data_IF_676718937419
#
_entry.id   IF_676718937419
#
_cell.length_a   1.000
_cell.length_b   1.000
_cell.length_c   1.000
_cell.angle_alpha   90.00
_cell.angle_beta   90.00
_cell.angle_gamma   90.00
#
_symmetry.space_group_name_H-M   'P 1'
#
loop_
_entity.id
_entity.type
_entity.pdbx_description
1 polymer ?
#
# COMPACT_ATOMS: atom_id res chain seq x y z
N UNK A 1 3.96 -12.09 13.23
CA UNK A 1 2.38 -11.62 13.68
C UNK A 1 1.89 -13.13 13.03
N UNK A 2 1.21 -13.52 13.63
CA UNK A 2 -0.08 -14.51 12.87
C UNK A 2 -1.50 -14.32 13.36
N UNK A 3 -2.30 -13.81 12.35
CA UNK A 3 -3.26 -13.36 12.54
C UNK A 3 -4.40 -13.51 11.38
N UNK A 4 -5.27 -14.03 11.51
CA UNK A 4 -5.82 -14.78 10.53
C UNK A 4 -7.25 -14.26 10.10
N UNK A 5 -8.14 -13.32 10.65
CA UNK A 5 -9.28 -12.60 11.17
C UNK A 5 -10.38 -13.53 10.95
N UNK A 6 -11.42 -13.06 10.76
CA UNK A 6 -13.17 -13.91 11.09
C UNK A 6 -12.87 -14.05 9.16
N UNK A 7 -14.10 -14.79 8.44
CA UNK A 7 -14.04 -15.01 7.22
C UNK A 7 -14.56 -13.24 6.48
N UNK A 8 -15.54 -12.94 7.39
CA UNK A 8 -16.41 -12.17 6.76
C UNK A 8 -15.66 -10.43 7.75
N UNK A 9 -14.73 -10.39 8.13
CA UNK A 9 -14.01 -9.63 8.85
C UNK A 9 -14.15 -8.08 7.99
N UNK A 10 -13.99 -8.08 6.66
CA UNK A 10 -14.11 -6.46 5.79
C UNK A 10 -15.29 -6.69 5.01
N UNK A 11 -16.41 -7.33 5.15
CA UNK A 11 -17.51 -7.23 4.79
C UNK A 11 -18.17 -5.95 4.96
N UNK A 12 -18.58 -5.40 4.09
CA UNK A 12 -18.95 -4.05 2.97
C UNK A 12 -17.75 -3.02 3.60
N UNK A 13 -16.67 -3.36 3.69
CA UNK A 13 -15.90 -2.60 3.48
C UNK A 13 -15.03 -2.08 2.26
N UNK A 14 -14.82 -1.07 1.65
CA UNK A 14 -14.18 -0.50 0.37
C UNK A 14 -12.67 -0.37 0.51
N UNK A 15 -11.82 -0.93 -0.04
CA UNK A 15 -10.39 -0.52 -0.19
C UNK A 15 -9.39 -0.45 -1.22
N UNK A 16 -9.00 0.48 -1.16
CA UNK A 16 -8.26 0.94 -2.71
C UNK A 16 -6.78 0.31 -2.07
N UNK A 17 -6.03 -0.31 -2.96
CA UNK A 17 -4.93 -1.01 -3.08
C UNK A 17 -3.65 -0.44 -4.08
N UNK A 18 -2.83 0.39 -3.95
CA UNK A 18 -2.05 0.97 -4.66
C UNK A 18 -0.80 -0.30 -5.18
N UNK A 19 -0.19 -0.56 -6.38
CA UNK A 19 0.89 -1.54 -6.65
C UNK A 19 -0.14 -2.93 -6.44
N UNK A 20 -1.38 -3.14 -6.67
CA UNK A 20 -2.39 -4.25 -6.58
C UNK A 20 -1.63 -4.67 -7.66
N UNK A 21 -1.54 -5.18 -8.97
CA UNK A 21 -0.81 -5.99 -9.79
C UNK A 21 0.12 -7.14 -9.11
N UNK A 22 1.00 -7.12 -8.67
CA UNK A 22 1.93 -7.55 -7.93
C UNK A 22 2.65 -8.02 -6.59
N UNK A 23 2.88 -8.62 -6.41
CA UNK A 23 4.18 -8.83 -5.19
C UNK A 23 2.92 -8.87 -3.96
N UNK A 24 3.50 -7.80 -3.16
CA UNK A 24 2.65 -7.53 -1.69
C UNK A 24 1.65 -7.10 -1.91
N UNK A 25 1.37 -5.64 -3.06
CA UNK A 25 0.16 -5.45 -2.97
C UNK A 25 -1.36 -6.46 -3.78
N UNK A 26 -0.92 -7.54 -4.46
CA UNK A 26 -1.79 -8.68 -5.47
C UNK A 26 -2.05 -9.28 -3.99
N UNK A 27 -1.03 -10.05 -3.10
CA UNK A 27 -1.15 -10.77 -2.37
C UNK A 27 -2.01 -10.29 -0.87
N UNK A 28 -2.22 -8.65 -0.79
CA UNK A 28 -2.82 -8.18 0.45
C UNK A 28 -4.90 -8.31 -0.25
N UNK A 29 -4.65 -7.66 -1.84
CA UNK A 29 -5.73 -7.69 -2.37
C UNK A 29 -6.32 -9.03 -2.18
N UNK A 30 -5.80 -10.34 -2.61
CA UNK A 30 -6.27 -11.60 -2.21
C UNK A 30 -6.76 -11.85 -0.59
N UNK A 31 -5.73 -11.64 -0.14
CA UNK A 31 -6.22 -11.61 1.09
C UNK A 31 -7.59 -10.79 2.18
N UNK A 32 -7.44 -9.47 1.43
CA UNK A 32 -9.03 -8.50 1.78
C UNK A 32 -9.53 -9.62 1.57
N UNK A 33 -9.75 -9.66 -0.34
CA UNK A 33 -10.81 -10.16 -0.82
C UNK A 33 -11.74 -11.37 -0.29
N UNK A 34 -10.76 -12.46 -0.03
CA UNK A 34 -11.41 -13.13 1.10
C UNK A 34 -11.78 -13.19 2.58
N UNK A 35 -11.46 -12.20 2.91
CA UNK A 35 -12.20 -11.89 3.79
C UNK A 35 -13.52 -10.68 3.59
N UNK A 36 -14.29 -10.79 2.22
CA UNK A 36 -15.16 -10.26 1.98
C UNK A 36 -15.14 -8.46 1.61
N UNK A 37 -13.93 -7.85 1.54
CA UNK A 37 -13.89 -6.65 1.28
C UNK A 37 -14.20 -5.94 -0.11
N UNK A 38 -14.79 -5.08 -0.44
CA UNK A 38 -15.21 -4.81 -2.06
C UNK A 38 -13.46 -3.67 -2.43
N UNK A 39 -12.65 -4.63 -3.48
CA UNK A 39 -11.62 -3.88 -3.72
C UNK A 39 -10.99 -2.89 -5.01
N UNK A 40 -10.71 -2.01 -4.74
CA UNK A 40 -10.40 -1.16 -6.35
C UNK A 40 -8.76 -1.30 -6.15
N UNK A 41 -8.51 -1.76 -7.25
CA UNK A 41 -6.97 -2.03 -7.76
C UNK A 41 -6.47 -0.97 -8.49
N UNK A 42 -5.44 -0.55 -7.79
CA UNK A 42 -4.55 0.61 -8.70
C UNK A 42 -3.13 -0.15 -9.53
N UNK A 43 -2.64 -0.19 -10.39
CA UNK A 43 -1.55 -0.27 -10.79
C UNK A 43 -1.32 0.13 -12.08
N UNK A 44 -0.33 0.68 -12.69
CA UNK A 44 -0.32 0.76 -14.27
C UNK A 44 -0.16 -0.53 -15.15
N UNK A 45 0.70 -1.22 -14.52
CA UNK A 45 0.44 -2.62 -15.14
C UNK A 45 -0.66 -3.12 -15.75
N UNK A 46 -1.43 -2.60 -16.60
CA UNK A 46 -2.93 -3.37 -16.51
C UNK A 46 -3.27 -4.45 -16.99
N UNK A 47 -2.21 -5.56 -17.53
CA UNK A 47 -2.74 -6.86 -17.77
C UNK A 47 -2.20 -7.57 -16.53
N UNK A 48 -1.41 -7.26 -15.55
CA UNK A 48 -1.06 -7.49 -14.01
C UNK A 48 -2.04 -7.49 -13.60
N UNK A 49 -3.31 -6.45 -13.39
CA UNK A 49 -4.59 -5.85 -13.08
C UNK A 49 -5.43 -6.85 -13.43
N UNK A 50 -5.19 -7.28 -14.63
CA UNK A 50 -6.86 -8.16 -15.38
C UNK A 50 -6.25 -9.49 -14.34
N UNK A 51 -5.34 -10.09 -14.72
CA UNK A 51 -5.09 -11.14 -14.02
C UNK A 51 -5.46 -11.20 -12.58
N UNK A 52 -5.26 -10.21 -11.59
CA UNK A 52 -5.81 -10.13 -10.57
C UNK A 52 -7.21 -10.67 -10.16
N UNK A 53 -7.32 -9.54 -11.10
CA UNK A 53 -9.26 -9.49 -11.01
C UNK A 53 -10.01 -11.07 -11.48
N UNK A 54 -9.61 -11.68 -12.49
CA UNK A 54 -9.62 -12.53 -12.65
C UNK A 54 -9.47 -13.71 -11.87
N UNK A 55 -8.26 -13.99 -11.59
CA UNK A 55 -8.34 -14.71 -9.88
C UNK A 55 -9.36 -14.51 -8.91
N UNK A 56 -9.49 -12.88 -8.50
CA UNK A 56 -10.73 -12.88 -7.20
C UNK A 56 -11.89 -12.74 -7.35
N UNK A 57 -12.52 -12.80 -9.31
CA UNK A 57 -14.05 -13.02 -9.37
C UNK A 57 -14.17 -14.82 -9.58
N UNK A 58 -12.53 -15.54 -10.27
CA UNK A 58 -12.81 -16.62 -9.83
C UNK A 58 -12.82 -17.41 -8.36
N UNK A 59 -12.48 -17.24 -7.91
CA UNK A 59 -12.52 -17.28 -5.93
C UNK A 59 -13.89 -17.22 -5.53
N UNK A 60 -14.51 -16.51 -6.23
CA UNK A 60 -16.18 -15.96 -5.81
C UNK A 60 -16.10 -14.64 -4.80
N UNK A 61 -15.15 -14.26 -4.60
CA UNK A 61 -15.03 -12.82 -3.94
C UNK A 61 -15.92 -11.47 -4.74
N UNK A 62 -16.09 -10.62 -4.11
CA UNK A 62 -16.83 -9.39 -3.98
C UNK A 62 -15.76 -9.12 -5.75
N UNK A 63 -16.47 -8.76 -7.31
CA UNK A 63 -16.45 -8.26 -7.97
C UNK A 63 -15.15 -7.04 -7.42
N UNK A 64 -13.94 -6.52 -7.56
CA UNK A 64 -12.76 -5.51 -7.44
C UNK A 64 -13.44 -4.68 -8.93
N UNK A 65 -12.95 -3.25 -8.83
CA UNK A 65 -13.08 -2.39 -9.78
C UNK A 65 -11.30 -2.29 -9.89
N UNK A 66 -10.77 -2.07 -11.82
CA UNK A 66 -9.67 -1.99 -11.86
C UNK A 66 -9.43 0.05 -12.15
N UNK A 67 -8.58 0.02 -11.20
CA UNK A 67 -7.94 1.97 -11.39
C UNK A 67 -6.44 2.20 -12.18
N UNK A 68 -6.31 1.78 -13.97
CA UNK A 68 -5.13 2.02 -14.24
C UNK A 68 -4.76 3.30 -13.67
N UNK A 69 -3.84 3.36 -13.62
CA UNK A 69 -2.70 4.84 -13.05
C UNK A 69 -1.16 4.82 -13.00
N UNK A 70 -0.94 5.48 -13.32
CA UNK A 70 1.06 5.77 -13.64
C UNK A 70 1.21 6.41 -11.95
N UNK A 71 1.34 5.98 -11.33
CA UNK A 71 1.66 7.19 -10.14
C UNK A 71 3.02 8.21 -10.65
N UNK A 72 3.80 7.52 -11.48
CA UNK A 72 5.05 8.17 -11.67
C UNK A 72 4.23 9.72 -12.88
N UNK A 73 3.58 9.41 -13.44
CA UNK A 73 3.11 10.35 -14.40
C UNK A 73 1.74 11.43 -13.73
N UNK A 74 0.97 11.07 -13.20
CA UNK A 74 -0.33 11.47 -12.20
C UNK A 74 0.05 12.43 -11.34
N UNK A 75 -0.89 13.97 -11.56
CA UNK A 75 -0.68 14.65 -11.57
C UNK A 75 -1.99 14.84 -10.43
N UNK A 76 -2.31 16.19 -9.51
CA UNK A 76 -2.97 16.27 -8.27
C UNK A 76 -4.39 16.29 -8.75
N UNK A 77 -5.23 16.72 -10.14
CA UNK A 77 -6.29 16.38 -10.71
C UNK A 77 -6.68 14.85 -10.94
N UNK A 78 -5.52 13.76 -11.04
CA UNK A 78 -5.85 12.58 -11.13
C UNK A 78 -5.81 11.92 -10.30
N UNK A 79 -6.02 12.21 -8.76
CA UNK A 79 -6.01 12.20 -7.65
C UNK A 79 -7.00 12.66 -7.13
N UNK A 80 -7.58 13.88 -7.30
CA UNK A 80 -8.65 14.25 -7.19
C UNK A 80 -9.96 13.63 -7.74
N UNK A 81 -9.93 13.08 -8.95
CA UNK A 81 -10.91 12.86 -9.84
C UNK A 81 -10.50 10.95 -9.52
N UNK A 82 -10.06 10.49 -8.99
CA UNK A 82 -9.95 9.25 -8.86
C UNK A 82 -10.70 9.14 -7.40
N UNK A 83 -10.65 10.31 -6.32
CA UNK A 83 -11.21 9.99 -5.11
C UNK A 83 -12.77 10.66 -5.51
N UNK A 84 -12.83 11.16 -6.65
CA UNK A 84 -14.62 11.67 -6.47
C UNK A 84 -15.11 10.44 -7.22
N UNK A 85 -14.26 9.61 -8.37
CA UNK A 85 -14.74 8.35 -8.82
C UNK A 85 -15.51 7.21 -8.12
N UNK A 86 -14.51 7.08 -6.29
CA UNK A 86 -14.56 6.39 -5.37
C UNK A 86 -16.25 7.02 -4.90
N UNK A 87 -16.01 8.18 -5.23
CA UNK A 87 -16.93 8.34 -3.75
C UNK A 87 -18.77 8.02 -4.53
N UNK A 88 -18.38 8.31 -6.12
CA UNK A 88 -19.72 8.43 -6.81
C UNK A 88 -20.19 6.79 -7.40
N UNK A 89 -18.97 5.84 -6.96
CA UNK A 89 -19.52 4.74 -7.62
C UNK A 89 -19.77 3.67 -6.30
N UNK A 90 -18.99 4.44 -5.13
CA UNK A 90 -19.04 2.92 -4.10
C UNK A 90 -19.53 3.99 -2.78
N UNK A 91 -19.15 5.71 -2.90
CA UNK A 91 -19.79 5.98 -1.60
C UNK A 91 -19.00 6.17 -0.33
N UNK A 92 -18.25 5.23 -0.09
CA UNK A 92 -17.41 5.16 0.84
C UNK A 92 -15.99 4.30 0.21
N UNK A 93 -15.13 5.05 1.42
CA UNK A 93 -13.29 4.18 1.50
C UNK A 93 -13.07 4.11 2.57
N UNK A 94 -13.02 2.54 2.74
CA UNK A 94 -13.17 2.45 4.58
C UNK A 94 -10.99 1.72 4.94
N UNK A 95 -10.50 2.02 3.58
CA UNK A 95 -9.27 1.39 3.73
C UNK A 95 -8.09 1.66 2.36
N UNK A 96 -6.56 2.48 2.71
CA UNK A 96 -6.32 2.73 1.74
C UNK A 96 -4.59 1.80 2.03
N UNK A 97 -4.27 1.24 0.81
CA UNK A 97 -2.98 0.40 1.20
C UNK A 97 -1.58 1.09 0.09
N UNK A 98 -1.02 1.40 1.17
CA UNK A 98 0.19 2.22 -0.08
C UNK A 98 1.01 0.73 -0.41
N UNK A 99 1.26 -0.23 -1.77
CA UNK A 99 2.09 -0.98 -1.68
C UNK A 99 2.87 -0.71 -3.09
N UNK A 100 2.76 0.15 -3.91
CA UNK A 100 3.23 0.48 -5.00
C UNK A 100 4.53 0.96 -4.62
N UNK A 101 5.93 0.63 -5.23
CA UNK A 101 6.97 1.42 -5.03
C UNK A 101 7.62 1.45 -6.21
N UNK A 102 9.13 2.06 -6.54
CA UNK A 102 10.12 1.94 -7.26
C UNK A 102 11.55 1.64 -6.27
N UNK A 103 11.97 1.13 -7.16
CA UNK A 103 13.33 1.09 -6.18
C UNK A 103 14.56 2.34 -6.44
N UNK A 104 14.34 2.72 -7.83
CA UNK A 104 15.33 3.69 -8.26
C UNK A 104 16.67 3.14 -8.82
N UNK A 105 17.55 3.79 -8.18
CA UNK A 105 19.07 3.61 -8.43
C UNK A 105 19.58 2.78 -7.07
N UNK A 106 20.14 2.36 -7.05
CA UNK A 106 20.94 1.85 -5.52
C UNK A 106 22.66 2.09 -6.35
N UNK A 107 23.07 3.53 -5.38
CA UNK A 107 24.10 3.89 -5.76
C UNK A 107 24.93 4.93 -4.88
N UNK A 108 26.18 5.44 -4.78
CA UNK A 108 26.66 6.54 -4.07
C UNK A 108 26.25 7.27 -4.34
N UNK A 109 25.67 8.82 -3.17
CA UNK A 109 24.97 9.84 -3.70
C UNK A 109 25.61 10.82 -5.17
N UNK A 110 26.79 10.65 -5.16
CA UNK A 110 27.73 11.37 -6.41
C UNK A 110 27.35 10.72 -7.49
N UNK A 111 26.97 9.16 -7.61
CA UNK A 111 26.50 8.89 -9.14
C UNK A 111 24.78 8.43 -9.17
N UNK A 112 24.15 8.94 -8.37
CA UNK A 112 22.75 9.46 -8.59
C UNK A 112 22.10 9.70 -9.50
N UNK A 113 21.56 9.31 -10.66
CA UNK A 113 20.87 9.88 -11.90
C UNK A 113 19.84 10.84 -11.25
N UNK A 114 19.53 12.33 -11.28
CA UNK A 114 18.77 12.94 -10.97
C UNK A 114 17.65 13.09 -10.99
N UNK A 115 17.22 12.41 -12.56
CA UNK A 115 16.06 12.37 -12.87
C UNK A 115 15.26 10.75 -11.96
N UNK A 116 15.90 9.86 -11.90
CA UNK A 116 15.71 8.53 -11.13
C UNK A 116 15.38 8.65 -9.75
N UNK A 117 16.12 9.54 -8.67
CA UNK A 117 16.21 10.29 -8.06
C UNK A 117 14.33 11.04 -7.58
N UNK A 118 14.57 12.25 -8.17
CA UNK A 118 13.05 12.54 -8.32
C UNK A 118 11.93 11.72 -8.81
N UNK A 119 11.98 10.87 -9.80
CA UNK A 119 10.89 9.81 -9.91
C UNK A 119 11.00 8.81 -9.03
N UNK A 120 11.77 8.14 -8.40
CA UNK A 120 11.73 7.11 -6.46
C UNK A 120 10.88 8.41 -5.87
N UNK A 121 11.32 9.72 -5.31
CA UNK A 121 10.68 10.26 -4.28
C UNK A 121 9.60 10.50 -5.08
N UNK A 122 8.85 10.63 -6.17
CA UNK A 122 7.36 11.22 -6.78
C UNK A 122 6.88 10.09 -6.26
N UNK A 123 7.13 8.75 -6.78
CA UNK A 123 6.31 7.51 -6.84
C UNK A 123 6.02 7.06 -5.32
N UNK A 124 7.22 7.09 -4.26
CA UNK A 124 7.28 6.68 -3.07
C UNK A 124 6.96 7.40 -2.29
N UNK A 125 6.98 8.31 -2.35
CA UNK A 125 6.35 9.61 -1.19
C UNK A 125 5.71 10.83 -1.82
N UNK A 126 5.76 11.08 -2.44
CA UNK A 126 5.03 11.94 -3.32
C UNK A 126 3.56 12.09 -3.64
N UNK A 127 3.27 10.87 -4.00
CA UNK A 127 2.21 10.09 -4.80
C UNK A 127 1.19 9.23 -3.38
N UNK A 128 1.59 8.60 -2.76
CA UNK A 128 1.28 8.33 -1.50
C UNK A 128 0.34 9.24 -0.82
N UNK A 129 1.42 10.92 -0.64
CA UNK A 129 0.65 11.92 0.42
C UNK A 129 -0.26 12.54 -0.76
N UNK A 130 -0.22 12.60 -2.29
CA UNK A 130 -1.39 13.25 -2.72
C UNK A 130 -2.11 12.58 -2.69
N UNK A 131 -2.22 10.82 -3.38
CA UNK A 131 -3.37 9.98 -3.33
C UNK A 131 -4.16 10.06 -1.59
N UNK A 132 -3.58 9.90 -0.01
CA UNK A 132 -4.03 9.96 1.18
C UNK A 132 -4.81 11.62 1.31
N UNK A 133 -4.42 12.46 0.96
CA UNK A 133 -5.01 13.75 0.72
C UNK A 133 -6.36 13.71 0.13
N UNK A 134 -6.35 13.54 -1.36
CA UNK A 134 -7.36 13.24 -1.86
C UNK A 134 -8.26 12.93 -1.45
N UNK A 135 -8.34 11.47 -0.82
CA UNK A 135 -9.31 10.37 -0.05
C UNK A 135 -9.56 10.88 1.40
N UNK A 136 -8.75 11.38 2.21
CA UNK A 136 -9.31 11.79 3.28
C UNK A 136 -10.56 11.95 3.79
N UNK A 137 -10.84 13.16 2.97
CA UNK A 137 -11.93 13.48 3.22
C UNK A 137 -13.54 12.55 3.32
N UNK A 138 -13.44 11.18 2.26
CA UNK A 138 -14.08 10.39 1.80
C UNK A 138 -13.91 8.96 3.52
N UNK A 139 -12.73 8.98 3.49
CA UNK A 139 -12.13 8.21 4.66
C UNK A 139 -12.83 8.69 6.06
N UNK A 140 -12.82 9.69 6.67
CA UNK A 140 -13.66 10.79 7.44
C UNK A 140 -15.06 10.91 8.04
N UNK A 141 -15.69 10.39 6.49
CA UNK A 141 -17.14 9.95 6.50
C UNK A 141 -17.50 8.82 7.60
N UNK A 142 -17.00 7.79 7.88
CA UNK A 142 -17.06 6.74 8.31
C UNK A 142 -16.32 6.47 9.78
N UNK A 143 -16.68 5.52 10.61
CA UNK A 143 -16.08 5.75 12.01
C UNK A 143 -14.93 4.68 12.00
N UNK A 144 -14.45 3.83 11.01
CA UNK A 144 -13.31 2.98 11.28
C UNK A 144 -12.56 3.23 9.89
N UNK A 145 -11.95 3.86 9.60
CA UNK A 145 -10.88 3.83 8.69
C UNK A 145 -9.04 3.57 8.86
N UNK A 146 -8.77 2.98 7.64
CA UNK A 146 -7.46 2.85 7.98
C UNK A 146 -6.41 2.87 6.73
N UNK A 147 -5.27 3.81 7.18
CA UNK A 147 -4.45 3.91 5.97
C UNK A 147 -3.64 3.26 6.82
N UNK A 148 -2.22 2.33 5.42
CA UNK A 148 -1.37 1.79 5.77
C UNK A 148 -0.30 1.59 4.39
N UNK A 149 0.71 2.07 5.27
CA UNK A 149 1.45 2.95 4.62
C UNK A 149 2.65 0.98 4.44
N UNK A 150 3.25 0.96 3.13
CA UNK A 150 4.18 -0.26 3.60
C UNK A 150 5.77 0.66 3.28
N UNK A 151 6.68 0.45 4.64
CA UNK A 151 7.84 0.32 4.55
C UNK A 151 9.19 -0.42 4.01
N UNK A 152 10.39 -0.39 4.90
CA UNK A 152 11.51 -1.12 4.80
C UNK A 152 12.69 -0.54 5.81
N UNK A 153 13.14 -1.48 5.80
CA UNK A 153 13.94 -1.66 6.82
C UNK A 153 15.43 -1.16 6.21
N UNK A 154 15.66 -0.96 4.80
CA UNK A 154 17.26 -0.40 4.77
C UNK A 154 16.82 1.10 4.43
N UNK A 155 15.86 1.97 4.57
CA UNK A 155 15.43 3.84 4.93
C UNK A 155 16.76 4.29 5.57
N UNK A 156 17.79 3.81 6.20
CA UNK A 156 19.29 4.46 6.91
C UNK A 156 20.31 4.16 6.50
N UNK A 157 20.04 2.61 5.26
CA UNK A 157 21.13 2.01 4.32
C UNK A 157 21.83 3.24 3.56
N UNK A 158 23.28 2.86 3.79
CA UNK A 158 24.09 3.44 2.40
C UNK A 158 24.55 2.72 1.41
N UNK A 159 23.89 3.74 -0.06
CA UNK A 159 23.71 3.05 -1.87
C UNK A 159 22.34 3.20 -1.70
N UNK A 160 21.23 2.75 -0.61
CA UNK A 160 19.81 2.90 -1.06
C UNK A 160 19.20 4.24 -1.12
N UNK A 161 19.51 5.58 -0.83
CA UNK A 161 19.47 6.64 -2.06
C UNK A 161 18.36 7.57 -1.24
N UNK A 162 17.79 7.38 -2.90
CA UNK A 162 16.00 8.20 -2.90
C UNK A 162 15.22 6.82 -2.65
N UNK A 163 15.10 5.24 -2.35
CA UNK A 163 14.72 4.74 -1.65
C UNK A 163 14.28 4.75 -0.42
N UNK A 164 15.98 4.51 0.25
CA UNK A 164 15.63 4.47 1.58
C UNK A 164 15.10 5.64 2.17
N UNK A 165 15.45 7.28 1.62
CA UNK A 165 14.91 8.38 2.07
C UNK A 165 13.57 8.31 2.03
N UNK A 166 12.79 7.89 0.86
CA UNK A 166 11.52 7.77 0.68
C UNK A 166 10.60 7.17 2.03
N UNK A 167 11.45 5.64 2.22
CA UNK A 167 10.82 5.00 3.41
C UNK A 167 11.27 5.43 4.68
N UNK A 168 11.89 6.26 4.72
CA UNK A 168 11.88 7.31 5.91
C UNK A 168 11.06 8.65 5.75
N UNK A 169 10.88 9.11 5.00
CA UNK A 169 9.91 10.16 4.74
C UNK A 169 8.24 9.41 4.80
N UNK A 170 7.83 8.48 4.42
CA UNK A 170 6.77 7.78 4.56
C UNK A 170 6.68 7.62 5.83
N UNK A 171 7.41 7.03 6.75
CA UNK A 171 7.02 6.99 8.37
C UNK A 171 6.95 7.63 9.12
N UNK A 172 7.44 8.78 8.63
CA UNK A 172 7.53 10.18 9.55
C UNK A 172 6.14 10.95 9.12
N UNK A 173 5.72 10.64 7.46
CA UNK A 173 4.41 10.84 7.18
C UNK A 173 3.41 10.53 7.34
N UNK A 174 3.45 9.09 8.42
CA UNK A 174 2.37 8.28 8.48
C UNK A 174 2.23 8.43 10.34
N UNK A 175 3.58 8.96 10.82
CA UNK A 175 3.40 9.58 12.36
C UNK A 175 2.66 10.73 12.57
N UNK A 176 2.82 11.84 11.15
CA UNK A 176 2.61 12.87 11.20
C UNK A 176 0.97 13.00 11.36
N UNK A 177 0.58 12.24 10.29
CA UNK A 177 -0.75 11.78 9.73
C UNK A 177 -1.66 11.11 11.09
N UNK A 178 -1.44 10.21 11.77
CA UNK A 178 -1.62 9.55 13.08
C UNK A 178 -1.83 9.81 14.02
N UNK A 179 -1.01 11.66 14.05
CA UNK A 179 -1.39 12.61 15.56
C UNK A 179 -1.76 13.37 15.17
N UNK A 180 -2.02 14.20 14.21
CA UNK A 180 -3.18 14.84 13.13
C UNK A 180 -5.02 14.69 13.35
N UNK A 181 -4.77 13.15 13.05
CA UNK A 181 -6.30 12.67 13.14
C UNK A 181 -6.69 12.27 14.42
N UNK A 182 -5.81 11.78 15.32
CA UNK A 182 -5.79 11.33 16.59
C UNK A 182 -7.44 12.03 17.42
N UNK A 183 -7.22 13.37 17.70
CA UNK A 183 -8.33 14.15 17.81
C UNK A 183 -10.00 13.39 17.20
N UNK A 184 -9.80 13.10 15.91
CA UNK A 184 -10.80 12.78 15.15
C UNK A 184 -11.12 10.96 15.67
N UNK A 185 -10.07 10.10 15.74
CA UNK A 185 -10.31 8.98 16.18
C UNK A 185 -10.87 7.87 14.92
N UNK A 186 -11.30 8.61 13.67
CA UNK A 186 -12.04 8.11 12.92
C UNK A 186 -11.17 7.15 12.03
N UNK A 187 -10.02 7.75 11.27
CA UNK A 187 -9.24 7.36 10.95
C UNK A 187 -7.64 6.83 10.95
N UNK A 188 -7.26 5.54 11.22
CA UNK A 188 -5.84 5.42 12.06
C UNK A 188 -5.25 4.68 10.62
N UNK A 189 -3.50 5.47 11.09
CA UNK A 189 -2.47 5.20 10.07
C UNK A 189 -1.63 4.78 10.80
N UNK A 190 -1.26 3.72 9.77
CA UNK A 190 0.71 2.93 10.80
C UNK A 190 1.11 2.40 9.23
N UNK A 191 2.70 2.09 9.44
CA UNK A 191 2.98 1.38 8.87
C UNK A 191 3.48 -0.07 8.96
N UNK A 192 3.79 -0.79 7.63
CA UNK A 192 4.09 -1.92 8.15
C UNK A 192 5.66 -2.18 7.06
N UNK A 193 6.48 -2.75 8.06
CA UNK A 193 7.79 -3.44 7.85
C UNK A 193 7.23 -4.46 6.90
N UNK A 194 7.67 -5.12 5.94
CA UNK A 194 7.44 -6.45 5.39
C UNK A 194 8.70 -7.36 5.65
N UNK A 195 9.41 -7.35 5.93
CA UNK A 195 11.36 -7.49 5.65
C UNK A 195 11.12 -8.19 4.48
N UNK A 196 12.31 -8.64 4.23
CA UNK A 196 12.74 -9.39 3.16
C UNK A 196 11.81 -10.33 2.05
N UNK A 197 11.15 -10.56 1.26
CA UNK A 197 9.96 -10.57 0.27
C UNK A 197 10.15 -10.72 -1.02
N UNK A 198 9.78 -12.30 -1.32
CA UNK A 198 9.56 -12.74 -2.95
C UNK A 198 9.29 -12.15 -3.90
N UNK A 199 10.21 -11.10 -4.25
CA UNK A 199 9.56 -10.13 -5.40
C UNK A 199 10.41 -9.54 -6.16
N UNK A 200 9.94 -9.00 -7.65
CA UNK A 200 10.48 -8.05 -8.69
C UNK A 200 11.85 -6.77 -7.94
N UNK A 201 11.17 -6.05 -6.97
CA UNK A 201 12.14 -5.31 -6.28
C UNK A 201 12.78 -5.50 -5.62
N UNK A 202 12.63 -7.05 -5.02
CA UNK A 202 13.75 -7.38 -4.12
C UNK A 202 14.69 -8.47 -4.66
N UNK A 203 14.78 -8.65 -5.83
CA UNK A 203 15.08 -9.50 -6.92
C UNK A 203 16.12 -8.31 -7.54
N UNK A 204 15.79 -6.98 -8.07
CA UNK A 204 16.91 -6.12 -8.17
C UNK A 204 17.20 -5.61 -7.84
N UNK A 205 16.89 -5.54 -6.00
CA UNK A 205 17.73 -5.15 -4.82
C UNK A 205 19.04 -5.93 -4.59
N UNK A 206 18.80 -7.26 -5.09
CA UNK A 206 19.48 -8.44 -4.71
C UNK A 206 19.76 -9.59 -5.40
N UNK A 207 20.02 -9.30 -6.18
CA UNK A 207 20.45 -10.01 -7.56
C UNK A 207 20.99 -11.57 -7.65
N UNK A 208 21.99 -11.73 -6.00
CA UNK A 208 22.46 -13.00 -5.88
C UNK A 208 22.01 -13.68 -4.90
N UNK A 209 20.60 -13.14 -4.50
CA UNK A 209 19.97 -13.80 -3.58
C UNK A 209 19.08 -14.86 -4.26
N UNK A 210 19.27 -16.35 -3.51
CA UNK A 210 18.07 -17.11 -4.33
C UNK A 210 16.82 -16.96 -3.82
N UNK A 211 15.93 -16.47 -5.22
CA UNK A 211 14.59 -15.98 -4.49
C UNK A 211 13.35 -16.89 -3.45
N UNK A 212 13.79 -18.36 -3.72
CA UNK A 212 12.85 -19.02 -3.30
C UNK A 212 13.59 -19.51 -1.95
N UNK A 213 15.12 -18.75 -1.40
CA UNK A 213 15.22 -18.70 0.37
C UNK A 213 14.10 -17.61 1.29
N UNK A 214 13.32 -17.02 0.47
CA UNK A 214 12.67 -15.73 0.71
C UNK A 214 11.29 -15.97 0.85
N UNK A 215 10.70 -15.93 2.13
CA UNK A 215 9.26 -15.60 2.14
C UNK A 215 8.02 -15.03 0.74
N UNK A 216 7.30 -15.96 0.91
CA UNK A 216 6.57 -15.44 -0.52
C UNK A 216 5.19 -14.58 0.26
N UNK A 217 4.93 -13.82 -0.63
CA UNK A 217 4.23 -12.32 -0.03
C UNK A 217 3.24 -12.78 0.73
N UNK A 218 2.15 -14.00 0.20
CA UNK A 218 0.98 -14.47 1.24
C UNK A 218 0.93 -14.91 2.29
N UNK A 219 2.30 -15.08 3.10
CA UNK A 219 2.84 -15.15 4.35
C UNK A 219 3.05 -14.27 5.04
N UNK A 220 2.88 -12.92 4.69
CA UNK A 220 2.76 -11.43 5.40
C UNK A 220 1.74 -10.90 5.24
N UNK A 221 0.90 -11.38 4.95
CA UNK A 221 -0.27 -10.47 4.98
C UNK A 221 -0.85 -10.14 6.38
N UNK A 222 -0.82 -11.32 6.98
CA UNK A 222 -1.37 -11.16 8.88
C UNK A 222 -1.13 -9.56 8.81
N UNK A 223 -0.22 -9.06 9.50
CA UNK A 223 -0.51 -7.51 9.95
C UNK A 223 -1.16 -6.77 8.79
N UNK A 224 -1.22 -6.92 7.64
CA UNK A 224 -2.04 -5.93 6.82
C UNK A 224 -3.74 -6.56 7.45
N UNK A 225 -3.81 -7.78 7.47
CA UNK A 225 -5.41 -7.96 7.89
C UNK A 225 -5.95 -7.47 9.29
N UNK A 226 -4.60 -7.44 10.39
CA UNK A 226 -5.40 -7.38 11.26
C UNK A 226 -5.48 -5.25 11.22
N UNK A 227 -3.74 -4.53 10.82
CA UNK A 227 -4.64 -2.99 10.78
C UNK A 227 -5.44 -3.06 10.21
N UNK A 228 -5.90 -3.52 9.05
CA UNK A 228 -7.14 -3.09 8.50
C UNK A 228 -8.36 -3.85 8.89
N UNK A 229 -8.57 -4.21 9.64
CA UNK A 229 -9.61 -4.77 10.71
C UNK A 229 -9.47 -4.06 11.82
N UNK A 230 -10.93 -3.92 12.36
CA UNK A 230 -11.67 -3.54 13.73
C UNK A 230 -10.57 -4.17 14.93
N UNK A 231 -10.47 -5.00 15.24
CA UNK A 231 -9.19 -5.71 16.41
C UNK A 231 -7.63 -4.86 16.24
N UNK A 232 -7.23 -3.71 15.45
CA UNK A 232 -6.89 -3.04 16.06
C UNK A 232 -7.24 -1.68 16.24
N UNK A 233 -8.18 -1.38 16.37
CA UNK A 233 -8.97 -0.17 16.91
C UNK A 233 -8.06 0.98 17.67
N UNK A 234 -6.89 0.30 18.59
CA UNK A 234 -6.41 1.29 19.37
C UNK A 234 -4.93 0.80 18.34
N UNK A 235 -4.67 0.99 17.73
CA UNK A 235 -3.44 1.08 17.16
C UNK A 235 -3.05 2.26 16.01
N UNK A 236 -2.35 3.19 16.09
CA UNK A 236 -2.19 4.31 15.40
C UNK A 236 -1.01 4.87 15.23
N UNK A 237 -0.73 4.87 14.88
CA UNK A 237 1.41 5.88 14.37
C UNK A 237 1.76 4.92 14.48
N UNK A 238 2.13 3.62 14.40
CA UNK A 238 2.49 2.82 14.96
C UNK A 238 2.99 1.34 13.05
N UNK A 239 4.89 1.21 13.73
CA UNK A 239 5.47 0.24 12.75
C UNK A 239 5.46 -0.84 13.11
N UNK A 240 4.60 -1.86 12.32
CA UNK A 240 4.64 -3.19 12.48
C UNK A 240 5.85 -3.98 11.70
N UNK A 241 6.66 -4.77 12.41
CA UNK A 241 7.56 -5.87 11.63
C UNK A 241 6.40 -7.29 11.37
N UNK A 242 6.42 -7.14 9.47
CA UNK A 242 5.96 -8.22 9.74
C UNK A 242 6.22 -10.00 9.50
N UNK A 243 7.59 -9.80 9.89
CA UNK A 243 8.85 -11.12 9.78
C UNK A 243 9.08 -10.70 11.49
#
# INVERSE_FOLDING_TARGET
MQYAGTADLLKDHTILITGAGAGIGAAVARAYANHGATLILLDKNIPALEQVYDELVASGAPTPALYPLDLQGASIPDYDELALNIHNNFGRLDGLVHCAASLGQLAPVQHQDPKLWLETLHINLTAPYLLTRACLALMQKYDSASIIFTTDAHKDTAYWSSYGISKSGIESLSKQLADELECDGRVRVNCINPGPVQSALHARAFPAIDPSSLVTADKIVSPYLYLMGSDSSTINGTIIEAQ
#
